data_IF_162779610924
#
_entry.id   IF_162779610924
#
_cell.length_a   1.000
_cell.length_b   1.000
_cell.length_c   1.000
_cell.angle_alpha   90.00
_cell.angle_beta   90.00
_cell.angle_gamma   90.00
#
_symmetry.space_group_name_H-M   'P 1'
#
loop_
_entity.id
_entity.type
_entity.pdbx_description
1 polymer ?
#
# COMPACT_ATOMS: atom_id res chain seq x y z
N UNK A 1 11.37 -12.34 -28.12
CA UNK A 1 10.82 -13.61 -27.23
C UNK A 1 9.02 -13.75 -27.45
N UNK A 2 8.88 -15.20 -27.72
CA UNK A 2 7.49 -15.48 -28.27
C UNK A 2 6.22 -15.20 -27.34
N UNK A 3 6.77 -15.08 -26.03
CA UNK A 3 5.93 -15.79 -24.72
C UNK A 3 5.37 -14.05 -23.97
N UNK A 4 5.69 -12.43 -24.38
CA UNK A 4 6.29 -11.67 -23.46
C UNK A 4 5.01 -10.57 -24.06
N UNK A 5 3.99 -10.29 -23.74
CA UNK A 5 2.41 -9.26 -23.98
C UNK A 5 2.91 -8.27 -23.70
N UNK A 6 3.03 -7.27 -24.65
CA UNK A 6 3.45 -6.01 -24.09
C UNK A 6 1.98 -4.61 -24.08
N UNK A 7 1.25 -4.06 -23.07
CA UNK A 7 -0.22 -3.60 -23.33
C UNK A 7 0.24 -1.90 -23.02
N UNK A 8 0.16 -0.83 -23.69
CA UNK A 8 0.38 0.68 -23.38
C UNK A 8 -0.93 1.52 -23.97
N UNK A 9 -0.91 3.12 -23.57
CA UNK A 9 -2.33 3.48 -23.29
C UNK A 9 -3.50 3.07 -22.42
N UNK A 10 -3.11 3.17 -21.45
CA UNK A 10 -4.21 3.41 -20.40
C UNK A 10 -4.74 1.51 -20.44
N UNK A 11 -3.72 0.40 -19.53
CA UNK A 11 -3.85 -0.85 -19.65
C UNK A 11 -4.65 -0.67 -18.27
N UNK A 12 -5.59 -1.98 -18.41
CA UNK A 12 -6.40 -2.63 -17.29
C UNK A 12 -5.67 -4.26 -17.46
N UNK A 13 -4.97 -4.86 -16.53
CA UNK A 13 -4.66 -6.10 -16.47
C UNK A 13 -5.52 -6.64 -15.16
N UNK A 14 -6.04 -7.59 -15.00
CA UNK A 14 -6.94 -8.45 -14.51
C UNK A 14 -6.09 -10.20 -14.17
N UNK A 15 -6.31 -10.46 -12.89
CA UNK A 15 -5.75 -12.03 -12.67
C UNK A 15 -6.86 -12.47 -11.33
N UNK A 16 -7.71 -12.93 -12.02
CA UNK A 16 -8.32 -13.74 -10.22
C UNK A 16 -8.75 -12.26 -9.69
N UNK A 17 -8.27 -11.78 -8.32
CA UNK A 17 -9.07 -10.88 -7.59
C UNK A 17 -8.11 -9.54 -7.44
N UNK A 18 -6.33 -9.61 -8.51
CA UNK A 18 -5.86 -9.02 -9.05
C UNK A 18 -6.20 -7.80 -9.82
N UNK A 19 -6.16 -6.70 -9.33
CA UNK A 19 -6.39 -5.97 -10.95
C UNK A 19 -5.26 -4.91 -10.47
N UNK A 20 -5.06 -4.20 -11.98
CA UNK A 20 -3.65 -3.02 -12.08
C UNK A 20 -3.90 -2.33 -13.24
N UNK A 21 -4.33 -0.79 -13.25
CA UNK A 21 -4.46 0.07 -14.20
C UNK A 21 -3.35 0.86 -14.39
N UNK A 22 -2.75 0.81 -15.15
CA UNK A 22 -1.21 1.83 -15.90
C UNK A 22 -0.82 1.89 -17.29
N UNK A 23 -0.09 2.85 -17.03
CA UNK A 23 0.12 3.35 -18.81
C UNK A 23 0.84 2.06 -19.26
N UNK A 24 1.54 1.35 -18.59
CA UNK A 24 2.25 0.34 -19.83
C UNK A 24 2.30 -1.13 -18.66
N UNK A 25 2.20 -2.22 -19.54
CA UNK A 25 2.07 -3.15 -18.86
C UNK A 25 3.29 -4.39 -19.50
N UNK A 26 3.76 -5.14 -19.07
CA UNK A 26 4.88 -6.12 -19.74
C UNK A 26 4.88 -7.51 -19.24
N UNK A 27 3.86 -8.46 -19.74
CA UNK A 27 3.67 -9.43 -19.17
C UNK A 27 4.17 -10.67 -19.81
N UNK A 28 4.93 -11.39 -18.47
CA UNK A 28 5.62 -12.73 -19.60
C UNK A 28 4.73 -13.87 -18.91
N UNK A 29 4.29 -14.74 -19.96
CA UNK A 29 3.84 -15.89 -19.98
C UNK A 29 4.58 -16.97 -19.34
N UNK A 30 5.56 -17.20 -19.41
CA UNK A 30 6.40 -18.23 -19.20
C UNK A 30 6.77 -18.79 -17.79
N UNK A 31 6.71 -17.12 -17.28
CA UNK A 31 7.21 -17.11 -15.57
C UNK A 31 5.99 -16.41 -14.74
N UNK A 32 5.00 -16.07 -15.33
CA UNK A 32 3.77 -14.77 -15.10
C UNK A 32 4.65 -13.84 -13.90
N UNK A 33 5.75 -13.35 -14.77
CA UNK A 33 6.24 -11.95 -14.27
C UNK A 33 5.74 -10.64 -14.70
N UNK A 34 4.71 -9.94 -14.20
CA UNK A 34 4.56 -8.35 -14.69
C UNK A 34 5.24 -7.50 -13.99
N UNK A 35 5.75 -6.70 -15.28
CA UNK A 35 6.03 -5.48 -15.18
C UNK A 35 5.01 -4.12 -15.39
N UNK A 36 5.11 -2.84 -14.19
CA UNK A 36 4.08 -2.17 -14.98
C UNK A 36 4.82 -0.92 -14.83
N UNK A 37 4.90 0.15 -15.76
CA UNK A 37 5.15 1.21 -15.88
C UNK A 37 3.83 2.29 -15.35
N UNK A 38 4.42 3.11 -14.26
CA UNK A 38 3.13 4.29 -13.98
C UNK A 38 1.75 3.19 -13.88
N UNK A 39 1.76 2.59 -12.30
CA UNK A 39 0.06 1.86 -12.02
C UNK A 39 -0.42 2.20 -10.74
N UNK A 40 -1.48 1.53 -10.42
CA UNK A 40 -2.54 1.68 -9.36
C UNK A 40 -3.23 0.33 -9.55
N UNK A 41 -3.04 -0.05 -8.06
CA UNK A 41 -3.27 -1.38 -7.47
C UNK A 41 -3.85 -1.21 -6.01
N UNK A 42 -4.16 -2.70 -5.84
CA UNK A 42 -4.76 -2.59 -4.36
C UNK A 42 -4.78 -4.25 -4.10
N UNK A 43 -4.67 -3.72 -2.77
CA UNK A 43 -4.92 -5.74 -2.34
C UNK A 43 -5.66 -5.82 -1.09
N UNK A 44 -6.04 -6.82 -0.83
CA UNK A 44 -6.96 -7.15 0.23
C UNK A 44 -6.47 -7.22 1.70
N UNK A 45 -7.19 -6.89 2.67
CA UNK A 45 -6.49 -7.43 3.87
C UNK A 45 -7.85 -8.08 4.90
N UNK A 46 -7.46 -9.38 5.14
CA UNK A 46 -8.59 -9.91 5.80
C UNK A 46 -8.25 -9.87 7.19
N UNK A 47 -9.76 -9.49 7.30
CA UNK A 47 -10.66 -9.13 9.11
C UNK A 47 -9.86 -7.64 9.32
N UNK A 48 -10.57 -6.84 7.83
CA UNK A 48 -10.11 -5.65 8.46
C UNK A 48 -11.11 -4.84 8.07
N UNK A 49 -12.56 -5.04 8.39
CA UNK A 49 -13.80 -4.34 8.00
C UNK A 49 -13.98 -2.51 8.07
N UNK A 50 -12.77 -2.38 9.31
CA UNK A 50 -13.42 -0.54 8.97
C UNK A 50 -12.13 0.00 7.54
N UNK A 51 -11.00 -0.81 7.40
CA UNK A 51 -10.69 -0.67 6.05
C UNK A 51 -10.90 -0.73 4.62
N UNK A 52 -12.43 -1.15 4.68
CA UNK A 52 -12.84 -1.68 3.42
C UNK A 52 -12.36 -2.95 2.89
N UNK A 53 -11.02 -3.62 3.66
CA UNK A 53 -11.00 -4.55 3.47
C UNK A 53 -9.43 -4.49 2.09
N UNK A 54 -9.32 -3.23 1.57
CA UNK A 54 -8.22 -2.96 1.05
C UNK A 54 -7.64 -1.84 1.44
N UNK A 55 -5.70 -1.99 0.86
CA UNK A 55 -5.10 -0.96 0.56
C UNK A 55 -4.66 -0.66 -0.68
N UNK A 56 -5.13 0.79 -0.98
CA UNK A 56 -4.74 1.02 -2.52
C UNK A 56 -3.25 1.42 -2.70
N UNK A 57 -2.59 1.13 -3.69
CA UNK A 57 -1.02 1.34 -3.85
C UNK A 57 -0.92 1.87 -5.04
N UNK A 58 0.38 3.13 -5.40
CA UNK A 58 0.78 2.99 -7.02
C UNK A 58 1.99 3.75 -6.96
N UNK A 59 2.31 3.63 -8.08
CA UNK A 59 3.99 3.88 -7.70
C UNK A 59 4.27 4.22 -9.34
N UNK A 60 5.45 4.66 -9.69
CA UNK A 60 6.59 4.44 -11.16
C UNK A 60 6.53 3.26 -11.73
N UNK A 61 7.01 2.37 -11.01
CA UNK A 61 7.58 1.08 -11.75
C UNK A 61 7.25 0.13 -10.71
N UNK A 62 6.36 -0.86 -10.82
CA UNK A 62 5.91 -2.19 -10.20
C UNK A 62 6.44 -3.70 -11.20
N UNK A 63 7.03 -4.33 -10.05
CA UNK A 63 7.35 -5.60 -9.99
C UNK A 63 6.69 -6.70 -9.36
N UNK A 64 5.70 -7.56 -10.35
CA UNK A 64 5.08 -8.36 -9.25
C UNK A 64 5.46 -9.99 -10.26
N UNK A 65 4.95 -10.82 -9.22
CA UNK A 65 4.84 -12.26 -9.51
C UNK A 65 3.27 -12.66 -8.72
N UNK A 66 2.48 -12.50 -9.41
CA UNK A 66 1.39 -13.09 -8.43
C UNK A 66 1.20 -14.41 -8.58
N UNK A 67 0.66 -14.95 -7.27
CA UNK A 67 -0.42 -13.77 -6.54
C UNK A 67 0.99 -13.57 -5.30
N UNK A 68 2.01 -14.04 -5.37
CA UNK A 68 2.63 -14.15 -4.11
C UNK A 68 3.35 -13.02 -3.40
N UNK A 69 3.97 -11.66 -4.66
CA UNK A 69 4.76 -10.32 -4.03
C UNK A 69 4.23 -10.00 -5.17
N UNK A 70 4.31 -8.54 -4.83
CA UNK A 70 4.86 -6.85 -5.62
C UNK A 70 5.55 -6.03 -4.89
N UNK A 71 6.46 -5.37 -5.83
CA UNK A 71 7.56 -4.50 -5.69
C UNK A 71 7.00 -3.39 -6.15
N UNK A 72 7.06 -2.13 -5.14
CA UNK A 72 6.75 -0.80 -6.01
C UNK A 72 7.70 0.37 -5.81
N UNK A 73 8.42 1.10 -6.77
CA UNK A 73 9.26 1.85 -6.36
C UNK A 73 8.33 3.05 -6.78
N UNK A 74 8.84 4.14 -5.66
CA UNK A 74 8.59 5.90 -5.89
C UNK A 74 6.88 5.50 -5.51
N UNK A 75 6.73 5.02 -4.70
CA UNK A 75 5.50 4.09 -4.28
C UNK A 75 4.46 5.25 -3.64
N UNK A 76 3.31 5.37 -3.54
CA UNK A 76 2.40 5.42 -2.67
C UNK A 76 1.10 4.34 -2.17
N UNK A 77 0.71 4.64 -0.89
CA UNK A 77 -0.24 3.73 -0.47
C UNK A 77 -1.26 4.19 0.64
N UNK A 78 -2.26 3.96 0.79
CA UNK A 78 -3.69 4.65 1.04
C UNK A 78 -4.50 3.51 1.50
N UNK A 79 -5.27 3.87 3.02
CA UNK A 79 -6.39 3.03 3.06
C UNK A 79 -7.92 3.88 2.13
N UNK A 80 -7.72 4.81 1.69
CA UNK A 80 -8.79 5.70 1.85
C UNK A 80 -9.29 5.46 0.44
N UNK A 81 -10.56 5.24 0.64
CA UNK A 81 -11.86 4.94 -0.32
C UNK A 81 -11.71 5.84 -1.44
N UNK A 82 -11.18 7.01 -1.15
CA UNK A 82 -11.19 8.24 -2.08
C UNK A 82 -9.91 8.13 -3.30
N UNK A 83 -9.41 6.89 -3.02
CA UNK A 83 -8.27 6.05 -3.86
C UNK A 83 -8.51 5.88 -5.65
N UNK A 84 -9.85 5.62 -5.13
CA UNK A 84 -10.79 5.01 -6.07
C UNK A 84 -11.46 6.34 -7.37
N UNK A 85 -10.96 7.58 -6.94
CA UNK A 85 -11.16 8.75 -7.63
C UNK A 85 -9.72 9.01 -8.61
N UNK A 86 -8.53 8.04 -8.15
CA UNK A 86 -7.15 8.46 -8.93
C UNK A 86 -7.62 7.61 -9.97
N UNK A 87 -8.07 8.41 -11.31
CA UNK A 87 -7.98 7.66 -12.45
C UNK A 87 -7.07 7.14 -13.63
N UNK A 88 -5.73 8.13 -12.97
CA UNK A 88 -4.77 8.00 -14.07
C UNK A 88 -3.21 7.82 -12.92
N UNK A 89 -2.36 7.27 -13.13
CA UNK A 89 -0.99 7.36 -12.46
C UNK A 89 -0.35 8.87 -12.59
N UNK A 90 -1.07 9.92 -13.74
CA UNK A 90 -0.54 11.28 -13.57
C UNK A 90 -1.52 12.14 -12.35
N UNK A 91 -2.66 11.34 -11.85
CA UNK A 91 -3.22 11.92 -10.28
C UNK A 91 -2.35 11.87 -9.54
N UNK A 92 -2.14 13.11 -8.56
CA UNK A 92 -1.20 13.33 -7.19
C UNK A 92 -2.47 12.72 -6.36
N UNK A 93 -1.71 12.11 -5.51
CA UNK A 93 -1.96 11.32 -4.31
C UNK A 93 -2.75 12.66 -3.33
N UNK A 94 -1.63 13.45 -3.42
CA UNK A 94 -1.57 14.28 -2.24
C UNK A 94 -3.19 15.92 -2.47
N UNK A 95 -3.31 15.10 -4.10
CA UNK A 95 -4.45 16.41 -4.44
C UNK A 95 -5.57 15.55 -3.63
N UNK A 96 -5.96 14.21 -3.76
CA UNK A 96 -7.13 13.84 -4.16
C UNK A 96 -7.56 12.55 -2.49
N UNK A 97 -6.19 12.50 -2.33
CA UNK A 97 -6.03 11.45 -0.31
C UNK A 97 -6.19 12.36 0.63
N UNK A 98 -6.74 12.34 1.62
CA UNK A 98 -7.28 12.60 2.76
C UNK A 98 -5.61 12.96 4.15
N UNK A 99 -5.22 10.95 3.34
CA UNK A 99 -4.52 11.32 4.02
C UNK A 99 -3.56 9.77 3.37
N UNK A 100 -2.09 9.80 2.68
CA UNK A 100 -1.14 8.46 2.32
C UNK A 100 0.11 8.57 2.67
N UNK A 101 0.74 6.99 2.44
CA UNK A 101 2.20 7.27 2.51
C UNK A 101 2.83 7.18 1.57
N UNK A 102 4.21 8.10 1.26
CA UNK A 102 4.54 8.05 0.32
C UNK A 102 5.96 6.96 0.75
N UNK A 103 6.65 6.39 0.14
CA UNK A 103 7.82 5.22 0.00
C UNK A 103 8.84 5.29 -1.20
N UNK A 104 10.01 5.17 -1.00
CA UNK A 104 11.03 4.96 -1.92
C UNK A 104 10.91 3.52 -2.69
N UNK A 105 10.33 2.74 -1.88
CA UNK A 105 10.49 1.02 -2.28
C UNK A 105 9.15 0.29 -1.12
N UNK A 106 8.00 -0.36 -1.93
CA UNK A 106 7.08 -1.13 -0.78
C UNK A 106 7.03 -2.25 -1.80
N UNK A 107 6.87 -3.51 -0.64
CA UNK A 107 7.15 -4.57 -1.04
C UNK A 107 5.97 -5.33 0.05
N UNK A 108 4.76 -5.74 -1.36
CA UNK A 108 3.57 -6.04 -0.58
C UNK A 108 3.82 -8.06 -0.91
N UNK A 109 3.54 -8.72 0.64
CA UNK A 109 3.49 -10.02 0.25
C UNK A 109 1.77 -10.23 0.70
N UNK A 110 1.06 -10.47 -0.46
CA UNK A 110 -0.89 -10.65 0.04
C UNK A 110 -0.47 -11.88 1.31
N UNK A 111 -1.61 -11.17 1.88
CA UNK A 111 -1.96 -12.02 2.97
C UNK A 111 -1.20 -12.36 4.29
N UNK A 112 0.25 -11.59 3.88
CA UNK A 112 0.82 -12.14 4.72
C UNK A 112 1.77 -10.63 6.00
N UNK A 113 2.27 -10.03 4.79
CA UNK A 113 3.03 -8.40 5.07
C UNK A 113 3.09 -7.27 4.07
N UNK A 114 3.47 -6.12 4.27
CA UNK A 114 3.45 -5.00 3.96
C UNK A 114 4.87 -4.56 3.87
N UNK A 115 5.71 -3.96 3.79
CA UNK A 115 7.38 -3.27 4.21
C UNK A 115 7.40 -2.59 3.32
N UNK A 116 7.78 -0.99 4.06
CA UNK A 116 8.38 0.38 3.04
C UNK A 116 9.48 0.74 3.48
N UNK A 117 10.11 1.27 2.81
CA UNK A 117 11.30 2.05 3.12
C UNK A 117 11.31 3.68 2.81
N UNK A 118 12.05 3.74 3.55
CA UNK A 118 12.08 5.36 3.55
C UNK A 118 10.56 6.56 2.95
N UNK A 119 9.92 6.53 4.23
CA UNK A 119 8.29 6.43 4.26
C UNK A 119 8.14 7.59 4.90
N UNK A 120 7.27 8.51 4.10
CA UNK A 120 6.62 10.07 4.42
C UNK A 120 5.18 9.57 4.86
N UNK A 121 4.82 10.14 5.76
CA UNK A 121 3.38 10.22 5.92
C UNK A 121 2.87 11.74 5.95
N UNK A 122 1.89 11.54 4.81
CA UNK A 122 0.73 12.70 4.73
C UNK A 122 -0.88 12.66 5.25
N UNK A 123 -0.21 14.03 5.71
CA UNK A 123 -2.15 14.12 5.77
C UNK A 123 -2.80 15.56 4.65
N UNK A 124 -2.94 14.93 3.81
CA UNK A 124 -3.51 15.93 2.39
C UNK A 124 -2.06 16.07 1.80
N UNK A 125 -1.61 17.36 1.80
CA UNK A 125 -0.33 17.97 0.35
C UNK A 125 0.61 17.58 2.06
N UNK A 126 0.60 17.79 3.23
CA UNK A 126 0.98 18.55 4.35
C UNK A 126 2.16 16.69 5.09
N UNK A 127 3.33 16.46 4.76
CA UNK A 127 4.49 15.72 5.13
C UNK A 127 4.47 15.82 6.82
N UNK A 128 3.75 15.35 7.81
CA UNK A 128 3.72 15.48 9.18
C UNK A 128 4.38 14.50 9.92
N UNK A 129 4.96 12.95 8.91
CA UNK A 129 6.26 12.21 9.69
C UNK A 129 6.91 11.37 8.77
N UNK A 130 8.08 11.37 9.24
CA UNK A 130 9.15 10.36 8.48
C UNK A 130 9.69 9.24 8.80
N UNK A 131 9.82 8.21 8.52
CA UNK A 131 10.30 7.10 8.76
C UNK A 131 11.48 6.01 8.14
N UNK A 132 12.25 5.62 8.35
CA UNK A 132 12.77 4.77 7.73
C UNK A 132 12.68 3.70 7.24
N UNK A 133 11.94 3.21 7.75
CA UNK A 133 10.67 1.61 7.72
C UNK A 133 9.63 2.09 7.94
N UNK A 134 9.17 0.98 7.56
CA UNK A 134 7.38 0.89 8.32
C UNK A 134 7.02 -0.86 7.56
N UNK A 135 6.75 -1.54 8.18
CA UNK A 135 6.37 -2.92 7.69
C UNK A 135 4.56 -3.19 9.06
N UNK A 136 3.87 -3.62 8.39
CA UNK A 136 2.53 -4.46 8.87
C UNK A 136 1.97 -5.36 8.55
N UNK A 137 1.84 -6.07 9.37
CA UNK A 137 0.49 -6.97 8.96
C UNK A 137 -0.11 -7.68 7.91
N UNK A 138 -0.70 -8.25 6.88
CA UNK A 138 -1.96 -7.85 6.32
C UNK A 138 -2.50 -9.26 6.44
N UNK A 139 -2.25 -10.25 7.93
CA UNK A 139 -3.18 -11.57 8.49
C UNK A 139 -3.99 -10.89 9.05
N UNK A 140 -5.53 -11.83 8.92
CA UNK A 140 -6.83 -11.77 9.81
C UNK A 140 -6.36 -10.83 11.43
N UNK A 141 -5.86 -11.92 11.57
CA UNK A 141 -5.46 -11.70 12.95
C UNK A 141 -4.32 -10.68 13.98
N UNK A 142 -4.32 -9.70 12.80
CA UNK A 142 -3.46 -8.53 13.36
C UNK A 142 -4.26 -7.76 14.09
N UNK A 143 -4.22 -7.24 15.35
CA UNK A 143 -4.56 -5.85 16.16
C UNK A 143 -4.08 -4.76 16.01
N UNK A 144 -2.64 -4.49 15.34
CA UNK A 144 -2.57 -3.38 15.19
C UNK A 144 -3.24 -2.78 14.09
N UNK A 145 -3.48 -1.20 14.16
CA UNK A 145 -3.96 -0.57 12.51
C UNK A 145 -2.64 -0.45 11.85
N UNK A 146 -3.46 -0.65 10.71
CA UNK A 146 -2.38 -0.83 9.36
C UNK A 146 -1.94 0.69 9.08
N UNK A 147 -2.30 2.05 9.47
CA UNK A 147 -2.26 2.83 9.41
C UNK A 147 -2.45 3.61 10.15
N UNK A 148 -1.63 5.14 10.50
CA UNK A 148 -1.93 5.98 11.00
C UNK A 148 -3.53 6.56 11.51
N UNK A 149 -4.21 6.23 12.73
CA UNK A 149 -5.96 6.66 12.72
C UNK A 149 -5.39 7.84 13.19
N UNK A 150 -5.95 9.01 12.41
CA UNK A 150 -6.36 10.47 12.70
C UNK A 150 -7.26 10.52 13.13
N UNK A 151 -7.80 11.11 14.68
CA UNK A 151 -9.37 11.12 15.38
C UNK A 151 -8.77 12.60 15.87
N UNK A 152 -9.97 13.31 16.06
CA UNK A 152 -10.51 14.28 16.91
C UNK A 152 -11.76 13.97 18.02
N UNK A 153 -11.28 14.24 18.98
CA UNK A 153 -12.71 14.53 20.58
C UNK A 153 -12.14 15.42 21.38
N UNK A 154 -13.58 15.80 21.67
CA UNK A 154 -13.47 16.85 22.50
C UNK A 154 -12.82 17.00 23.78
N UNK A 155 -12.01 16.08 24.41
CA UNK A 155 -11.61 15.45 25.72
C UNK A 155 -9.83 15.71 25.23
N UNK A 156 -9.43 15.15 24.31
CA UNK A 156 -7.78 14.87 23.56
C UNK A 156 -7.67 15.60 22.91
N UNK A 157 -8.04 16.61 22.19
CA UNK A 157 -8.19 17.15 20.71
C UNK A 157 -7.88 16.79 19.83
N UNK A 158 -7.48 16.75 18.53
CA UNK A 158 -6.81 15.78 17.88
C UNK A 158 -5.72 14.82 18.02
N UNK A 159 -5.34 14.09 17.87
CA UNK A 159 -4.67 12.44 17.94
C UNK A 159 -4.37 11.81 16.56
N UNK A 160 -2.92 11.46 16.37
CA UNK A 160 -2.69 10.39 16.05
C UNK A 160 -2.62 8.74 16.67
N UNK A 161 -3.41 7.86 16.59
CA UNK A 161 -2.80 6.39 17.01
C UNK A 161 -2.24 5.52 15.90
N UNK A 162 -1.01 5.23 16.40
CA UNK A 162 -0.45 4.41 15.29
C UNK A 162 0.03 3.48 16.39
N UNK A 163 -0.36 2.34 15.33
CA UNK A 163 0.24 0.81 15.56
C UNK A 163 1.79 0.36 15.07
N UNK A 164 2.66 0.06 15.10
CA UNK A 164 3.55 -0.97 14.90
C UNK A 164 3.38 -2.17 15.62
N UNK A 165 3.25 -3.04 14.29
CA UNK A 165 3.52 -4.50 14.55
C UNK A 165 5.09 -5.04 14.41
N UNK A 166 5.75 -5.58 15.61
CA UNK A 166 6.76 -6.12 15.26
C UNK A 166 6.74 -7.72 15.09
N UNK A 167 6.21 -7.92 14.00
CA UNK A 167 6.06 -9.40 13.66
C UNK A 167 7.33 -9.50 13.53
N UNK A 168 8.11 -9.80 14.24
CA UNK A 168 9.43 -10.86 14.38
C UNK A 168 8.78 -11.84 14.91
N UNK A 169 9.13 -13.02 14.11
CA UNK A 169 8.15 -14.71 14.26
C UNK A 169 9.40 -15.58 15.29
N UNK A 170 10.07 -14.68 16.96
CA UNK A 170 10.63 -15.34 17.42
C UNK A 170 9.53 -15.64 18.50
N UNK A 171 9.55 -16.81 19.11
CA UNK A 171 8.84 -17.76 19.80
C UNK A 171 8.46 -17.04 21.55
N UNK A 172 9.68 -15.46 21.31
CA UNK A 172 10.15 -15.13 22.75
C UNK A 172 9.88 -13.62 22.89
N UNK A 173 9.14 -12.88 21.44
CA UNK A 173 9.04 -11.30 21.45
C UNK A 173 7.61 -11.47 20.38
N UNK A 174 6.28 -11.39 21.00
CA UNK A 174 5.58 -10.68 20.53
C UNK A 174 5.02 -8.84 20.84
N UNK A 175 4.82 -8.17 20.33
CA UNK A 175 4.59 -6.89 20.83
C UNK A 175 3.91 -6.39 19.99
N UNK A 176 3.01 -4.83 20.03
CA UNK A 176 2.21 -3.73 19.49
C UNK A 176 2.83 -2.79 20.20
N UNK A 177 3.29 -1.87 19.69
CA UNK A 177 3.44 -0.55 20.39
C UNK A 177 2.74 0.50 19.54
N UNK A 178 1.95 1.46 20.57
CA UNK A 178 1.04 2.52 20.24
C UNK A 178 1.77 3.57 20.31
N UNK A 179 1.70 4.49 18.89
CA UNK A 179 1.74 6.09 20.10
C UNK A 179 0.56 6.59 20.07
N UNK A 180 0.33 7.71 20.71
CA UNK A 180 -0.38 8.41 21.17
C UNK A 180 -0.18 9.72 21.16
N UNK A 181 -0.35 10.28 20.26
CA UNK A 181 -0.17 12.36 20.37
C UNK A 181 -0.91 13.03 20.57
N UNK A 182 -0.99 13.59 20.88
CA UNK A 182 -1.92 14.66 21.56
C UNK A 182 -2.29 15.90 21.33
#
# INVERSE_FOLDING_TARGET
>A
DKNLVLASDGVIFEQGENKVEAEEIYFNLDNQNLKVRNGISYVKVDGAPELNNKIYYGGEEFLAQFPDEAHVKNAWFTTSKEALKLKTFEDKPEDVLPYHLKAKKISIYPGKKLVANNVFVYAGKIPILWLPWYASSLKSDSTAPLFPIIGSDGTNGTYILWGLDYGYNSNYFNGSAALKLT
#
